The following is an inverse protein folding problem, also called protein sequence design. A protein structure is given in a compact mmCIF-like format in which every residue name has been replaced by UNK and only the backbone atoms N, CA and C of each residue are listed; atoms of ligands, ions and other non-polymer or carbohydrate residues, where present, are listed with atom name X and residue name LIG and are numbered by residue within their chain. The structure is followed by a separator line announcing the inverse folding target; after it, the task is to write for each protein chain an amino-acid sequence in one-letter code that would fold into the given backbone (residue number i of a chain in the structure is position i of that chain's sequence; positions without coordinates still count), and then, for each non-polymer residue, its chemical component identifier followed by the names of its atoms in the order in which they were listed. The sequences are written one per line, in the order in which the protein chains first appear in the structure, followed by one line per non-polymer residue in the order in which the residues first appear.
data_IF_384773094023
#
_entry.id   IF_384773094023
#
_cell.length_a   1.000
_cell.length_b   1.000
_cell.length_c   1.000
_cell.angle_alpha   90.00
_cell.angle_beta   90.00
_cell.angle_gamma   90.00
#
_symmetry.space_group_name_H-M   'P 1'
#
loop_
_entity.id
_entity.type
_entity.pdbx_description
1 polymer ?
#
# COMPACT_ATOMS: atom_id res chain seq x y z
N UNK A 1 -10.09 7.35 22.66
CA UNK A 1 -10.00 6.32 21.21
C UNK A 1 -8.06 6.37 21.53
N UNK A 2 -7.46 4.78 20.98
CA UNK A 2 -6.37 4.76 20.42
C UNK A 2 -6.61 4.71 18.48
N UNK A 3 -5.61 5.22 18.01
CA UNK A 3 -5.60 5.34 16.76
C UNK A 3 -4.48 5.71 16.03
N UNK A 4 -4.00 5.87 14.94
CA UNK A 4 -3.19 6.35 14.34
C UNK A 4 -3.31 6.03 12.82
N UNK A 5 -3.02 7.38 12.34
CA UNK A 5 -2.50 7.18 10.43
C UNK A 5 -1.12 6.99 10.18
N UNK A 6 -1.60 5.92 8.76
CA UNK A 6 0.38 5.56 8.22
C UNK A 6 0.66 6.47 7.05
N UNK A 7 2.01 6.69 6.82
CA UNK A 7 1.98 7.25 5.61
C UNK A 7 3.57 6.47 5.12
N UNK A 8 3.97 6.41 4.19
CA UNK A 8 5.28 6.02 3.67
C UNK A 8 5.77 7.25 2.60
N UNK A 9 6.70 7.78 2.52
CA UNK A 9 7.15 8.88 1.32
C UNK A 9 8.58 8.21 1.57
N UNK A 10 9.17 8.81 0.46
CA UNK A 10 10.30 8.24 -0.50
C UNK A 10 12.03 8.83 0.52
N UNK A 11 12.80 7.79 0.86
CA UNK A 11 13.86 8.24 1.52
C UNK A 11 14.36 9.44 1.21
N UNK A 12 14.41 9.61 0.03
CA UNK A 12 14.69 10.91 -0.84
C UNK A 12 13.81 11.04 -1.78
N UNK A 13 14.40 12.46 -2.10
CA UNK A 13 13.25 13.15 -3.31
C UNK A 13 13.64 12.55 -4.55
N UNK A 14 12.36 12.30 -5.46
CA UNK A 14 12.14 11.73 -6.25
C UNK A 14 13.12 12.25 -7.67
N UNK A 15 14.42 11.81 -8.43
CA UNK A 15 14.85 12.44 -9.37
C UNK A 15 14.37 12.41 -10.57
N UNK A 16 13.50 11.83 -10.71
CA UNK A 16 13.02 11.42 -12.30
C UNK A 16 11.44 12.59 -12.51
N UNK A 17 11.99 13.86 -13.51
CA UNK A 17 10.85 14.54 -13.87
C UNK A 17 9.77 13.48 -15.13
N UNK A 18 8.49 14.40 -14.84
CA UNK A 18 7.62 13.76 -15.56
C UNK A 18 7.93 14.39 -16.95
N UNK A 19 7.75 13.54 -18.00
CA UNK A 19 8.00 13.62 -19.31
C UNK A 19 6.38 14.75 -19.96
N UNK A 20 6.65 15.24 -20.88
CA UNK A 20 5.38 15.91 -21.22
C UNK A 20 4.69 15.07 -21.84
N UNK A 21 5.02 14.35 -22.51
CA UNK A 21 4.44 13.23 -23.64
C UNK A 21 4.53 11.76 -23.14
N UNK A 22 3.72 11.44 -21.40
CA UNK A 22 4.51 9.86 -21.40
C UNK A 22 3.95 8.98 -21.98
N UNK A 23 4.46 7.80 -22.27
CA UNK A 23 3.53 6.67 -22.65
C UNK A 23 2.79 5.90 -21.73
N UNK A 24 1.93 5.49 -21.95
CA UNK A 24 0.61 4.87 -21.32
C UNK A 24 1.21 3.98 -20.47
N UNK A 25 2.25 2.95 -20.89
CA UNK A 25 3.17 2.62 -19.56
C UNK A 25 4.42 3.28 -18.75
N UNK A 26 4.70 4.28 -18.89
CA UNK A 26 5.74 5.27 -18.52
C UNK A 26 5.97 4.83 -17.01
N UNK A 27 4.61 4.45 -16.07
CA UNK A 27 5.29 4.92 -14.92
C UNK A 27 5.75 3.02 -14.46
N UNK A 28 4.64 2.44 -14.96
CA UNK A 28 5.58 0.73 -15.10
C UNK A 28 7.33 0.83 -15.36
N UNK A 29 7.26 1.48 -16.38
CA UNK A 29 8.72 1.59 -17.51
C UNK A 29 9.86 1.96 -16.40
N UNK A 30 9.11 3.00 -15.60
CA UNK A 30 10.22 4.14 -14.85
C UNK A 30 10.35 2.90 -14.04
N UNK A 31 9.47 2.55 -12.97
CA UNK A 31 9.31 1.47 -12.11
C UNK A 31 10.44 0.26 -12.03
N UNK A 32 10.52 -0.64 -13.56
CA UNK A 32 11.39 -1.31 -13.88
C UNK A 32 12.50 -0.77 -13.84
N UNK A 33 12.90 0.50 -14.56
CA UNK A 33 14.40 0.81 -14.68
C UNK A 33 14.93 0.95 -13.30
N UNK A 34 14.22 1.50 -12.70
CA UNK A 34 14.41 2.12 -11.19
C UNK A 34 14.74 0.97 -10.40
N UNK A 35 13.77 -0.48 -10.18
CA UNK A 35 14.02 -1.45 -9.47
C UNK A 35 15.41 -2.32 -10.11
N UNK A 36 15.24 -2.12 -11.99
CA UNK A 36 16.67 -3.15 -12.10
C UNK A 36 18.13 -2.75 -11.70
N UNK A 37 17.84 -0.98 -11.22
CA UNK A 37 19.06 -0.25 -10.91
C UNK A 37 19.79 -0.25 -9.53
N UNK A 38 18.52 -0.05 -8.56
CA UNK A 38 18.96 -0.01 -7.63
C UNK A 38 17.35 -0.27 -6.61
N UNK A 39 17.40 -0.31 -5.46
CA UNK A 39 16.53 -0.16 -4.49
C UNK A 39 15.56 0.77 -4.38
N UNK A 40 14.45 0.42 -3.71
CA UNK A 40 13.46 1.75 -3.14
C UNK A 40 13.37 1.51 -2.24
N UNK A 41 13.40 3.08 -1.23
CA UNK A 41 12.84 3.01 -0.01
C UNK A 41 12.30 3.87 0.47
N UNK A 42 11.85 3.48 1.47
CA UNK A 42 10.46 4.29 2.37
C UNK A 42 10.80 4.73 3.46
N UNK A 43 10.46 5.70 4.01
CA UNK A 43 10.26 6.11 5.46
C UNK A 43 9.10 5.78 5.77
N UNK A 44 8.61 4.58 6.94
CA UNK A 44 6.95 4.30 7.47
C UNK A 44 7.03 5.50 8.66
N UNK A 45 5.86 6.34 8.48
CA UNK A 45 5.30 7.48 9.60
C UNK A 45 4.27 7.25 9.89
N UNK A 46 4.36 7.30 11.42
CA UNK A 46 2.67 7.32 12.16
C UNK A 46 2.24 8.80 12.42
N UNK A 47 0.80 9.25 11.97
CA UNK A 47 0.50 10.56 13.25
C UNK A 47 -0.32 9.52 14.56
N UNK A 48 -0.30 10.21 15.51
CA UNK A 48 -1.30 9.46 16.31
C UNK A 48 -2.93 10.08 17.04
N UNK A 49 -3.82 9.50 17.05
CA UNK A 49 -5.08 10.39 17.30
C UNK A 49 -4.87 10.88 18.64
N UNK A 50 -5.17 11.91 18.71
CA UNK A 50 -5.22 12.78 20.05
C UNK A 50 -6.74 13.61 20.19
N UNK A 51 -7.87 13.75 19.58
CA UNK A 51 -9.13 13.90 19.90
C UNK A 51 -10.18 13.75 18.64
N UNK A 52 -11.18 13.69 18.54
CA UNK A 52 -12.55 13.82 17.41
C UNK A 52 -12.50 15.35 17.00
N UNK A 53 -11.90 16.02 17.18
CA UNK A 53 -11.78 17.86 16.80
C UNK A 53 -10.57 18.12 15.80
N UNK A 54 -9.57 17.66 16.38
CA UNK A 54 -7.91 17.78 15.53
C UNK A 54 -7.72 16.50 14.50
N UNK A 55 -8.28 15.38 15.23
CA UNK A 55 -8.19 13.94 14.54
C UNK A 55 -9.30 13.33 14.41
N UNK A 56 -9.76 13.95 13.42
CA UNK A 56 -11.40 13.42 13.37
C UNK A 56 -11.32 11.96 12.32
N UNK A 57 -11.36 10.78 13.27
CA UNK A 57 -11.46 9.35 12.51
C UNK A 57 -12.01 9.12 11.27
N UNK A 58 -13.75 9.76 11.88
CA UNK A 58 -14.82 9.45 11.00
C UNK A 58 -15.43 9.96 9.97
N UNK A 59 -14.35 10.70 9.23
CA UNK A 59 -14.07 11.96 8.29
C UNK A 59 -12.95 12.15 7.80
N UNK A 60 -12.37 11.16 6.72
CA UNK A 60 -11.42 11.38 6.23
C UNK A 60 -10.98 12.06 5.47
N UNK A 61 -11.98 13.57 4.93
CA UNK A 61 -11.73 14.38 4.02
C UNK A 61 -11.02 15.51 4.89
N UNK A 62 -10.89 15.10 6.12
CA UNK A 62 -10.34 16.28 6.89
C UNK A 62 -8.88 16.11 7.06
N UNK A 63 -7.91 16.99 7.10
CA UNK A 63 -6.21 16.21 7.47
C UNK A 63 -6.19 16.45 8.77
N UNK A 64 -5.58 15.69 9.21
CA UNK A 64 -4.75 15.72 10.38
C UNK A 64 -3.57 16.96 10.38
N UNK A 65 -3.54 17.81 11.12
CA UNK A 65 -2.70 18.71 10.75
C UNK A 65 -1.42 18.45 11.63
N UNK A 66 -0.51 18.41 10.92
CA UNK A 66 0.72 18.13 11.64
C UNK A 66 1.52 19.09 12.69
N UNK A 67 0.95 19.95 13.26
CA UNK A 67 1.55 20.85 14.16
C UNK A 67 0.38 20.40 15.49
N UNK A 68 -0.41 19.63 15.45
CA UNK A 68 -1.18 19.26 16.63
C UNK A 68 -1.00 17.48 16.70
N UNK A 69 -0.68 16.47 15.56
CA UNK A 69 -0.24 15.34 15.84
C UNK A 69 0.78 15.46 14.43
N UNK A 70 2.42 15.09 14.86
CA UNK A 70 3.29 15.19 13.79
C UNK A 70 3.61 13.96 13.44
N UNK A 71 4.08 13.80 12.23
CA UNK A 71 4.43 12.11 11.85
C UNK A 71 5.35 12.26 12.21
N UNK A 72 5.54 10.72 13.08
CA UNK A 72 6.80 10.16 13.91
C UNK A 72 7.14 8.63 12.78
N UNK A 73 8.53 8.84 12.21
CA UNK A 73 9.51 7.87 11.53
C UNK A 73 8.82 6.53 12.55
N UNK A 74 8.60 5.65 12.24
CA UNK A 74 9.04 4.27 13.13
C UNK A 74 9.78 3.15 12.52
N UNK A 75 9.88 2.75 11.03
CA UNK A 75 10.59 2.18 10.15
C UNK A 75 11.23 2.61 8.91
N UNK A 76 12.10 2.02 8.59
CA UNK A 76 12.50 1.72 6.97
C UNK A 76 12.05 0.84 5.94
N UNK A 77 11.14 1.22 4.86
CA UNK A 77 10.88 0.03 4.24
C UNK A 77 11.69 -0.10 2.88
N UNK A 78 12.47 -0.96 2.77
CA UNK A 78 13.22 -1.50 1.11
C UNK A 78 12.33 -2.40 0.55
N UNK A 79 12.13 -1.97 -0.79
CA UNK A 79 12.13 -3.03 -1.79
C UNK A 79 13.04 -2.98 -2.51
N UNK A 80 13.59 -4.01 -2.45
CA UNK A 80 15.43 -4.79 -2.88
C UNK A 80 15.41 -4.68 -4.51
N UNK A 81 16.66 -4.54 -5.37
CA UNK A 81 16.51 -4.43 -6.29
C UNK A 81 16.11 -5.77 -6.92
N UNK A 82 14.73 -5.56 -8.25
CA UNK A 82 14.60 -6.92 -9.23
C UNK A 82 14.08 -6.55 -9.69
N UNK A 83 13.66 -7.55 -11.15
CA UNK A 83 13.28 -7.61 -12.36
C UNK A 83 11.27 -8.29 -11.77
N UNK A 84 10.47 -7.79 -12.47
CA UNK A 84 9.19 -7.87 -11.97
C UNK A 84 8.00 -8.04 -13.02
N UNK A 85 8.57 -8.04 -14.41
CA UNK A 85 7.22 -7.92 -15.52
C UNK A 85 7.59 -9.36 -16.32
N UNK A 86 8.80 -10.28 -15.13
CA UNK A 86 7.94 -11.86 -16.20
C UNK A 86 6.37 -12.31 -15.92
N UNK A 87 6.19 -13.31 -17.25
CA UNK A 87 4.82 -13.43 -17.38
C UNK A 87 4.16 -13.77 -16.07
N UNK A 88 5.39 -14.89 -15.87
CA UNK A 88 4.94 -15.58 -14.43
C UNK A 88 4.36 -14.40 -13.40
N UNK A 89 5.03 -13.83 -12.57
CA UNK A 89 5.19 -12.87 -11.92
C UNK A 89 3.84 -11.62 -12.40
N UNK A 90 3.86 -11.37 -13.14
CA UNK A 90 2.73 -10.97 -13.31
C UNK A 90 0.97 -11.24 -13.30
N UNK A 91 1.15 -12.73 -14.00
CA UNK A 91 -0.11 -13.72 -13.30
C UNK A 91 -0.26 -13.76 -11.38
N UNK A 92 0.95 -14.11 -10.96
CA UNK A 92 0.94 -13.49 -9.38
C UNK A 92 0.24 -12.35 -9.29
N UNK A 93 0.80 -11.59 -9.25
CA UNK A 93 0.79 -10.13 -8.96
C UNK A 93 -1.01 -10.03 -9.07
N UNK A 94 -1.56 -10.37 -10.56
CA UNK A 94 -2.69 -10.30 -11.03
C UNK A 94 -3.98 -10.80 -10.13
N UNK A 95 -3.40 -12.11 -9.19
CA UNK A 95 -3.72 -13.12 -8.73
C UNK A 95 -3.86 -12.88 -6.89
N UNK A 96 -3.35 -11.58 -6.39
CA UNK A 96 -2.74 -11.22 -4.84
C UNK A 96 -4.13 -10.31 -4.55
N UNK A 97 -4.38 -10.67 -3.62
CA UNK A 97 -5.27 -9.69 -3.08
C UNK A 97 -5.13 -9.02 -1.55
N UNK A 98 -5.40 -7.68 -1.64
CA UNK A 98 -4.94 -6.75 -0.28
C UNK A 98 -6.06 -6.40 0.24
N UNK A 99 -6.42 -6.83 1.60
CA UNK A 99 -7.44 -5.77 2.34
C UNK A 99 -7.34 -4.78 3.79
N UNK A 100 -8.29 -4.15 4.18
CA UNK A 100 -7.42 -3.15 4.89
C UNK A 100 -7.22 -3.91 6.80
N UNK A 101 -8.52 -4.96 6.59
CA UNK A 101 -8.88 -5.86 7.66
C UNK A 101 -7.58 -7.47 7.80
N UNK A 102 -7.00 -7.55 7.02
CA UNK A 102 -6.12 -7.86 7.22
C UNK A 102 -4.96 -7.76 8.10
N UNK A 103 -5.21 -7.60 9.66
CA UNK A 103 -4.87 -7.30 10.79
C UNK A 103 -5.17 -7.55 11.86
N UNK A 104 -4.07 -7.49 12.81
CA UNK A 104 -4.01 -8.02 14.04
C UNK A 104 -5.33 -6.94 14.96
N UNK A 105 -5.97 -7.71 16.01
CA UNK A 105 -6.73 -6.79 16.78
C UNK A 105 -6.26 -5.73 17.04
N UNK A 106 -5.15 -5.09 17.80
CA UNK A 106 -4.88 -4.17 18.30
C UNK A 106 -4.67 -3.23 17.11
N UNK A 107 -4.28 -3.59 15.83
CA UNK A 107 -3.94 -2.35 14.59
C UNK A 107 -5.60 -2.69 13.93
N UNK A 108 -6.58 -2.53 14.56
CA UNK A 108 -7.83 -2.95 13.50
C UNK A 108 -8.40 -1.95 12.83
N UNK A 109 -8.69 -1.65 11.47
CA UNK A 109 -8.89 -0.50 10.94
C UNK A 109 -10.16 0.35 12.06
N UNK A 110 -9.74 1.50 12.16
CA UNK A 110 -11.21 2.38 12.20
C UNK A 110 -12.11 2.90 11.52
N UNK A 111 -12.98 3.97 11.95
CA UNK A 111 -13.49 5.12 10.96
C UNK A 111 -15.00 3.80 10.29
N UNK A 112 -16.36 4.56 9.64
CA UNK A 112 -17.26 4.05 8.86
C UNK A 112 -16.87 3.63 7.53
N UNK A 113 -15.86 4.30 7.01
CA UNK A 113 -15.30 4.15 5.45
C UNK A 113 -14.84 2.64 5.62
N UNK A 114 -13.74 2.38 6.82
CA UNK A 114 -12.87 1.67 6.72
C UNK A 114 -14.02 -0.21 7.28
N UNK A 115 -14.94 0.39 7.77
CA UNK A 115 -16.15 -0.87 8.06
C UNK A 115 -16.80 -1.25 6.67
N UNK A 116 -16.93 -0.47 5.95
CA UNK A 116 -17.15 -0.45 4.81
C UNK A 116 -16.52 -1.36 3.52
N UNK A 117 -15.60 -0.79 3.71
CA UNK A 117 -13.91 -2.14 2.84
C UNK A 117 -13.75 -2.86 3.37
N UNK A 118 -14.73 -3.53 4.51
CA UNK A 118 -14.38 -5.02 5.09
C UNK A 118 -14.74 -5.53 3.98
N UNK A 119 -16.50 -5.42 3.93
CA UNK A 119 -17.14 -6.21 2.99
C UNK A 119 -17.57 -5.81 1.67
N UNK A 120 -16.78 -4.81 1.20
CA UNK A 120 -16.51 -4.81 0.00
C UNK A 120 -15.38 -5.47 -0.44
N UNK A 121 -14.02 -5.27 -0.14
CA UNK A 121 -13.12 -5.93 -0.60
C UNK A 121 -12.62 -7.53 -0.50
N UNK A 122 -13.30 -7.94 0.51
CA UNK A 122 -14.59 -9.49 0.32
C UNK A 122 -15.33 -9.95 -0.48
N UNK A 123 -15.68 -9.08 -0.88
CA UNK A 123 -16.90 -9.45 -2.14
C UNK A 123 -16.31 -9.30 -3.28
N UNK A 124 -15.74 -8.36 -3.18
CA UNK A 124 -14.62 -7.91 -4.97
C UNK A 124 -13.85 -9.28 -5.05
N UNK A 125 -12.77 -9.60 -4.08
CA UNK A 125 -11.99 -10.69 -4.05
C UNK A 125 -12.36 -11.88 -4.69
N UNK A 126 -13.47 -12.03 -3.61
CA UNK A 126 -14.41 -13.69 -3.95
C UNK A 126 -14.45 -13.39 -5.36
N UNK A 127 -15.00 -12.72 -6.00
CA UNK A 127 -15.87 -12.51 -7.23
C UNK A 127 -14.71 -12.59 -8.41
N UNK A 128 -13.61 -11.58 -8.16
CA UNK A 128 -12.26 -11.71 -9.03
C UNK A 128 -11.42 -13.24 -8.48
N UNK A 129 -11.22 -13.96 -8.11
CA UNK A 129 -10.42 -14.90 -7.83
C UNK A 129 -11.65 -16.44 -8.61
N UNK A 130 -12.89 -15.88 -8.78
CA UNK A 130 -13.78 -16.43 -9.07
C UNK A 130 -13.82 -16.54 -10.72
N UNK A 131 -14.02 -15.22 -11.06
CA UNK A 131 -13.34 -14.93 -12.52
C UNK A 131 -12.32 -15.84 -13.17
N UNK A 132 -11.28 -15.30 -12.27
CA UNK A 132 -10.20 -15.55 -12.94
C UNK A 132 -9.58 -17.38 -12.70
N UNK A 133 -10.58 -18.14 -12.07
CA UNK A 133 -10.72 -19.63 -11.55
C UNK A 133 -9.12 -20.17 -10.67
N UNK A 134 -9.04 -19.04 -10.24
CA UNK A 134 -7.82 -19.14 -9.04
C UNK A 134 -8.81 -18.97 -7.72
N UNK A 135 -8.09 -20.10 -6.74
CA UNK A 135 -8.36 -20.59 -5.52
C UNK A 135 -7.91 -18.98 -4.26
N UNK A 136 -8.79 -18.15 -3.08
CA UNK A 136 -8.31 -17.47 -2.47
C UNK A 136 -7.43 -17.96 -1.60
N UNK A 137 -6.12 -17.80 -1.66
CA UNK A 137 -5.15 -18.60 -0.87
C UNK A 137 -3.98 -17.59 -0.46
N UNK A 138 -3.40 -17.62 0.95
CA UNK A 138 -2.34 -16.89 1.37
C UNK A 138 -1.57 -17.16 0.68
N UNK A 139 -0.74 -16.09 0.18
CA UNK A 139 0.69 -16.32 -0.73
C UNK A 139 1.62 -16.75 0.34
N UNK A 140 2.14 -18.37 -0.34
CA UNK A 140 3.84 -18.72 0.52
C UNK A 140 4.76 -17.81 0.00
N UNK A 141 6.16 -17.62 1.20
CA UNK A 141 7.40 -16.86 0.93
C UNK A 141 8.00 -17.88 -0.14
N UNK A 142 7.97 -18.69 -0.68
CA UNK A 142 8.25 -19.37 -2.04
C UNK A 142 7.43 -19.03 -3.37
N UNK A 143 6.53 -18.10 -3.09
CA UNK A 143 5.83 -17.39 -4.37
C UNK A 143 6.29 -16.39 -4.94
N UNK A 144 7.23 -15.72 -3.44
CA UNK A 144 8.19 -14.26 -3.45
C UNK A 144 9.36 -14.11 -4.19
N UNK A 145 9.66 -15.36 -4.43
CA UNK A 145 11.14 -15.69 -5.09
C UNK A 145 11.61 -16.53 -6.13
N UNK A 146 10.55 -17.06 -6.36
CA UNK A 146 10.70 -18.40 -7.60
C UNK A 146 9.93 -17.86 -9.01
N UNK A 147 10.15 -16.62 -9.21
CA UNK A 147 9.80 -16.78 -10.75
C UNK A 147 11.38 -16.35 -11.45
#
# INVERSE_FOLDING_TARGET
YKGMKYSAVPCAEPQTPMPDNPSATYLTDNLESHLKSRPACYNFMVQLYIDSEKTPIEDPSIEWNESDSPFVKVATLEIPRQEFRSPKQQQFCENLSFTPWHSIDTLRPLGNLNRVRKKVYEAVSLQRHKNNGVAAEEPVPDDLFNF
#
